data_IF_160046545442
#
_entry.id   IF_160046545442
#
_cell.length_a   1.000
_cell.length_b   1.000
_cell.length_c   1.000
_cell.angle_alpha   90.00
_cell.angle_beta   90.00
_cell.angle_gamma   90.00
#
_symmetry.space_group_name_H-M   'P 1'
#
loop_
_entity.id
_entity.type
_entity.pdbx_description
1 polymer ?
#
# COMPACT_ATOMS: atom_id res chain seq x y z
N UNK A 1 -7.79 -28.39 -1.39
CA UNK A 1 -8.28 -27.94 -0.75
C UNK A 1 -7.95 -26.09 -0.17
N UNK A 2 -7.08 -26.24 0.78
CA UNK A 2 -6.60 -25.33 2.32
C UNK A 2 -5.67 -24.80 1.44
N UNK A 3 -5.50 -24.49 0.14
CA UNK A 3 -4.40 -23.43 -0.25
C UNK A 3 -5.07 -22.47 -1.27
N UNK A 4 -6.33 -23.31 -1.68
CA UNK A 4 -7.21 -21.97 -2.52
C UNK A 4 -7.75 -21.16 -1.50
N UNK A 5 -8.44 -21.55 -0.13
CA UNK A 5 -9.19 -20.88 0.90
C UNK A 5 -7.63 -19.31 1.12
N UNK A 6 -6.66 -19.82 1.29
CA UNK A 6 -5.33 -18.92 1.80
C UNK A 6 -5.09 -17.86 0.45
N UNK A 7 -4.92 -17.96 -0.37
CA UNK A 7 -5.27 -17.31 -1.73
C UNK A 7 -6.24 -16.23 -2.42
N UNK A 8 -7.40 -16.98 -1.78
CA UNK A 8 -8.75 -15.84 -1.71
C UNK A 8 -8.65 -15.19 -0.55
N UNK A 9 -8.11 -14.84 0.19
CA UNK A 9 -8.12 -14.01 1.20
C UNK A 9 -7.22 -12.87 0.44
N UNK A 10 -6.02 -12.80 0.02
CA UNK A 10 -4.98 -12.43 -0.65
C UNK A 10 -5.66 -11.94 -1.61
N UNK A 11 -6.29 -12.12 -2.72
CA UNK A 11 -6.94 -12.16 -3.97
C UNK A 11 -8.09 -10.42 -2.87
N UNK A 12 -8.62 -11.27 -2.38
CA UNK A 12 -10.25 -10.48 -1.60
C UNK A 12 -9.07 -8.47 -1.34
N UNK A 13 -8.02 -9.34 -0.54
CA UNK A 13 -7.12 -8.37 -0.03
C UNK A 13 -6.37 -7.17 -1.33
N UNK A 14 -6.20 -7.96 -1.98
CA UNK A 14 -5.87 -7.10 -3.82
C UNK A 14 -6.91 -6.53 -4.39
N UNK A 15 -7.86 -6.93 -4.40
CA UNK A 15 -9.01 -6.02 -4.99
C UNK A 15 -10.07 -5.06 -4.20
N UNK A 16 -9.80 -5.37 -2.88
CA UNK A 16 -10.12 -3.97 -1.52
C UNK A 16 -8.87 -2.74 -2.19
N UNK A 17 -7.66 -3.27 -2.62
CA UNK A 17 -7.01 -2.42 -2.36
C UNK A 17 -6.89 -1.21 -3.33
N UNK A 18 -7.38 -2.45 -4.62
CA UNK A 18 -7.39 -1.75 -6.36
C UNK A 18 -8.79 -0.94 -6.12
N UNK A 19 -10.09 -1.62 -6.00
CA UNK A 19 -10.75 -0.42 -5.84
C UNK A 19 -11.53 0.32 -4.74
N UNK A 20 -11.77 -0.27 -3.50
CA UNK A 20 -11.96 0.27 -2.19
C UNK A 20 -11.29 1.62 -1.54
N UNK A 21 -10.14 0.98 -1.52
CA UNK A 21 -8.62 2.02 -1.44
C UNK A 21 -8.65 2.98 -2.52
N UNK A 22 -8.72 2.90 -3.68
CA UNK A 22 -8.40 4.01 -4.52
C UNK A 22 -9.64 4.46 -4.40
N UNK A 23 -10.85 4.16 -4.58
CA UNK A 23 -12.21 4.83 -4.35
C UNK A 23 -12.33 5.75 -2.85
N UNK A 24 -11.70 5.52 -1.41
CA UNK A 24 -11.91 5.84 -0.84
C UNK A 24 -10.29 7.25 -0.13
N UNK A 25 -9.63 7.38 -1.48
CA UNK A 25 -8.50 8.36 -1.41
C UNK A 25 -9.37 9.09 -2.63
N UNK A 26 -9.78 9.01 -3.15
CA UNK A 26 -10.69 10.24 -4.46
C UNK A 26 -11.74 10.83 -3.61
N UNK A 27 -12.43 10.49 -2.93
CA UNK A 27 -13.83 10.45 -2.05
C UNK A 27 -13.17 11.84 -0.89
N UNK A 28 -12.50 11.34 -0.34
CA UNK A 28 -11.88 12.41 0.69
C UNK A 28 -11.48 13.84 0.62
N UNK A 29 -11.18 13.80 -1.02
CA UNK A 29 -10.51 14.94 -1.59
C UNK A 29 -11.32 16.21 -1.49
N UNK A 30 -12.22 16.26 -1.88
CA UNK A 30 -13.37 17.31 -2.24
C UNK A 30 -13.90 17.94 -0.83
N UNK A 31 -14.38 17.16 -0.04
CA UNK A 31 -15.08 16.75 1.51
C UNK A 31 -13.48 17.75 2.53
N UNK A 32 -12.68 17.99 2.08
CA UNK A 32 -11.59 18.07 3.07
C UNK A 32 -11.66 20.00 3.39
N UNK A 33 -11.98 20.21 4.58
CA UNK A 33 -11.85 21.85 4.93
C UNK A 33 -10.79 22.34 4.68
N UNK A 34 -9.26 21.74 4.29
CA UNK A 34 -8.56 22.65 4.19
C UNK A 34 -8.50 22.55 2.04
N UNK A 35 -8.96 22.12 1.32
CA UNK A 35 -9.16 21.99 0.01
C UNK A 35 -10.44 22.89 -0.40
N UNK A 36 -11.66 23.32 0.51
CA UNK A 36 -12.28 23.64 0.37
C UNK A 36 -11.66 25.63 0.58
N UNK A 37 -11.38 25.91 1.62
CA UNK A 37 -10.50 26.93 1.98
C UNK A 37 -9.15 27.28 1.55
N UNK A 38 -8.65 26.55 1.13
CA UNK A 38 -7.46 26.68 0.02
C UNK A 38 -8.06 27.12 -1.89
N UNK A 39 -9.32 26.41 -2.22
CA UNK A 39 -10.12 26.89 -3.36
C UNK A 39 -10.64 28.53 -3.40
N UNK A 40 -11.38 28.51 -2.11
CA UNK A 40 -11.54 29.80 -2.03
C UNK A 40 -10.94 31.02 -1.89
N UNK A 41 -9.80 31.12 -0.94
CA UNK A 41 -8.74 32.21 -1.07
C UNK A 41 -8.30 32.09 -2.66
N UNK A 42 -7.90 30.96 -3.37
CA UNK A 42 -6.92 31.14 -4.37
C UNK A 42 -8.09 32.46 -5.37
N UNK A 43 -9.61 31.72 -5.42
CA UNK A 43 -10.59 32.52 -6.01
C UNK A 43 -10.73 34.22 -5.93
N UNK A 44 -10.23 34.06 -4.39
CA UNK A 44 -11.05 35.80 -3.97
C UNK A 44 -9.35 36.25 -4.48
N UNK A 45 -7.88 35.85 -4.08
CA UNK A 45 -6.54 36.11 -4.72
C UNK A 45 -6.36 36.54 -6.20
N UNK A 46 -6.96 35.68 -6.61
CA UNK A 46 -6.80 35.70 -8.52
C UNK A 46 -7.60 36.56 -8.98
N UNK A 47 -8.58 37.62 -8.22
CA UNK A 47 -9.24 38.79 -8.59
C UNK A 47 -7.97 39.67 -8.75
N UNK A 48 -7.14 39.62 -8.10
CA UNK A 48 -6.70 41.07 -7.65
C UNK A 48 -4.39 40.43 -8.22
N UNK A 49 -4.29 39.33 -8.02
CA UNK A 49 -2.94 38.76 -8.76
C UNK A 49 -2.76 37.61 -8.64
N UNK A 50 -3.07 37.38 -10.36
CA UNK A 50 -3.13 35.54 -10.53
C UNK A 50 -1.73 34.89 -10.54
N UNK A 51 -0.54 35.34 -10.73
CA UNK A 51 0.54 34.93 -10.44
C UNK A 51 0.70 34.48 -8.80
N UNK A 52 0.06 35.26 -8.15
CA UNK A 52 0.36 35.35 -6.39
C UNK A 52 -0.49 33.65 -6.06
N UNK A 53 -1.39 34.19 -6.27
CA UNK A 53 -2.89 32.73 -6.38
C UNK A 53 -2.42 31.72 -6.96
N UNK A 54 -2.12 31.63 -8.07
CA UNK A 54 -1.21 30.12 -8.48
C UNK A 54 -0.32 29.67 -7.75
N UNK A 55 0.85 30.44 -6.97
CA UNK A 55 1.77 29.98 -6.24
C UNK A 55 1.20 29.50 -4.91
N UNK A 56 0.39 30.72 -4.57
CA UNK A 56 -0.11 30.03 -3.19
C UNK A 56 -0.98 29.22 -2.91
N UNK A 57 -1.89 28.57 -3.94
CA UNK A 57 -2.61 27.26 -4.32
C UNK A 57 -2.01 26.41 -4.24
N UNK A 58 -0.63 26.21 -5.36
CA UNK A 58 0.33 25.51 -5.40
C UNK A 58 0.81 24.83 -4.01
N UNK A 59 1.48 25.72 -3.03
CA UNK A 59 2.08 25.52 -1.89
C UNK A 59 0.80 24.76 -0.44
N UNK A 60 -0.80 25.41 -0.90
CA UNK A 60 -1.08 25.02 -0.04
C UNK A 60 -2.14 23.78 -0.03
N UNK A 61 -1.99 23.13 -1.35
CA UNK A 61 -2.48 22.31 -2.15
C UNK A 61 -1.98 21.23 -2.83
N UNK A 62 -0.65 21.25 -3.25
CA UNK A 62 0.31 20.40 -3.77
C UNK A 62 1.04 19.09 -3.01
N UNK A 63 1.15 19.26 -1.33
CA UNK A 63 1.31 18.31 -0.69
C UNK A 63 0.48 17.13 -0.43
N UNK A 64 -0.54 17.68 -0.43
CA UNK A 64 -1.88 17.12 -0.33
C UNK A 64 -1.80 16.05 -1.74
N UNK A 65 -2.41 16.48 -3.08
CA UNK A 65 -2.18 15.72 -3.84
C UNK A 65 -1.07 15.21 -4.49
N UNK A 66 0.25 15.29 -3.70
CA UNK A 66 1.60 14.53 -3.97
C UNK A 66 1.67 13.71 -3.10
N UNK A 67 0.90 13.54 -1.53
CA UNK A 67 0.49 12.39 -0.94
C UNK A 67 -0.49 11.48 -1.21
N UNK A 68 -1.26 11.79 -2.06
CA UNK A 68 -2.45 11.48 -2.89
C UNK A 68 -1.95 10.33 -3.49
N UNK A 69 -1.08 10.83 -4.25
CA UNK A 69 -0.93 10.24 -5.88
C UNK A 69 0.48 9.45 -5.06
N UNK A 70 1.08 9.91 -4.32
CA UNK A 70 1.77 8.40 -3.41
C UNK A 70 1.46 7.26 -2.99
N UNK A 71 0.29 7.19 -2.14
CA UNK A 71 0.02 6.81 -1.50
C UNK A 71 -1.29 6.05 -2.03
N UNK A 72 -2.10 6.54 -3.59
CA UNK A 72 -2.51 5.29 -4.76
C UNK A 72 -1.42 4.71 -5.52
N UNK A 73 -0.23 5.16 -5.42
CA UNK A 73 0.80 4.11 -6.10
C UNK A 73 1.06 2.99 -5.50
N UNK A 74 1.20 3.24 -4.26
CA UNK A 74 1.72 1.95 -3.51
C UNK A 74 0.34 1.20 -3.24
N UNK A 75 -0.52 1.45 -3.47
CA UNK A 75 -1.78 1.18 -3.04
C UNK A 75 -1.92 0.42 -4.44
N UNK A 76 -2.02 0.59 -5.46
CA UNK A 76 -2.25 0.37 -6.88
C UNK A 76 -1.23 -1.26 -6.53
N UNK A 77 0.33 -1.12 -6.09
CA UNK A 77 1.10 -2.07 -6.11
C UNK A 77 1.02 -2.87 -5.07
N UNK A 78 0.53 -3.13 -4.06
CA UNK A 78 0.69 -3.66 -3.13
C UNK A 78 -0.74 -4.57 -3.52
N UNK A 79 -2.12 -4.22 -4.06
CA UNK A 79 -3.45 -4.63 -4.60
C UNK A 79 -2.99 -5.57 -5.60
N UNK A 80 -2.38 -4.95 -7.12
CA UNK A 80 -1.63 -6.07 -8.50
C UNK A 80 -0.89 -7.18 -7.78
N UNK A 81 0.20 -6.52 -7.14
CA UNK A 81 1.02 -7.88 -6.40
C UNK A 81 0.15 -8.79 -5.63
N UNK A 82 -0.68 -8.31 -4.81
CA UNK A 82 -1.60 -9.88 -4.28
C UNK A 82 -2.65 -10.53 -5.34
N UNK A 83 -2.85 -9.77 -6.20
CA UNK A 83 -3.91 -10.64 -7.18
C UNK A 83 -2.96 -11.62 -7.72
N UNK A 84 -1.60 -10.91 -8.68
CA UNK A 84 -0.86 -11.49 -9.14
C UNK A 84 -0.49 -12.98 -8.65
N UNK A 85 0.23 -12.74 -7.44
CA UNK A 85 0.54 -13.87 -6.06
C UNK A 85 -0.72 -14.78 -6.22
N UNK A 86 -1.80 -14.53 -5.98
CA UNK A 86 -3.10 -15.67 -6.33
C UNK A 86 -3.05 -16.19 -7.31
N UNK A 87 -3.22 -16.00 -8.56
CA UNK A 87 -2.94 -16.43 -9.90
C UNK A 87 -2.28 -17.45 -9.81
N UNK A 88 -0.77 -17.36 -9.60
CA UNK A 88 0.76 -18.15 -9.93
C UNK A 88 0.75 -19.44 -9.32
N UNK A 89 0.45 -20.50 -10.05
CA UNK A 89 0.82 -21.76 -9.89
C UNK A 89 2.27 -22.37 -9.17
N UNK A 90 3.48 -21.78 -9.24
CA UNK A 90 4.30 -21.81 -8.45
C UNK A 90 4.63 -21.05 -7.69
N UNK A 91 4.78 -21.98 -6.34
CA UNK A 91 4.80 -21.06 -4.81
C UNK A 91 5.99 -20.12 -4.81
N UNK A 92 7.25 -20.30 -5.07
CA UNK A 92 8.06 -19.87 -5.54
C UNK A 92 8.23 -18.40 -5.93
N UNK A 93 7.62 -18.15 -6.60
CA UNK A 93 7.32 -17.19 -7.66
C UNK A 93 6.34 -15.78 -6.52
N UNK A 94 4.68 -17.18 -6.06
CA UNK A 94 3.62 -16.25 -5.09
C UNK A 94 4.41 -16.03 -3.63
N UNK A 95 4.94 -16.93 -3.33
CA UNK A 95 6.16 -16.21 -2.29
C UNK A 95 6.71 -14.64 -2.63
N UNK A 96 7.58 -14.63 -3.75
CA UNK A 96 8.48 -13.06 -4.27
C UNK A 96 7.14 -12.27 -4.25
N UNK A 97 6.02 -12.41 -5.23
CA UNK A 97 5.14 -11.27 -5.01
C UNK A 97 4.49 -10.76 -3.93
N UNK A 98 4.21 -12.04 -2.83
CA UNK A 98 3.47 -11.71 -1.61
C UNK A 98 4.66 -10.71 -1.05
N UNK A 99 5.70 -10.46 -1.11
CA UNK A 99 7.21 -9.98 -0.16
C UNK A 99 7.38 -8.36 -0.56
N UNK A 100 6.72 -8.43 -2.54
CA UNK A 100 6.42 -7.22 -2.98
C UNK A 100 5.37 -6.32 -2.60
N UNK A 101 4.30 -7.60 -2.44
CA UNK A 101 3.34 -6.25 -2.04
C UNK A 101 2.96 -5.81 -0.58
N UNK A 102 3.46 -7.05 0.42
CA UNK A 102 3.65 -6.52 1.69
C UNK A 102 4.69 -5.26 1.81
N UNK A 103 5.77 -5.25 0.87
CA UNK A 103 7.10 -3.73 1.24
C UNK A 103 5.92 -2.74 0.81
N UNK A 104 4.88 -2.91 -0.28
CA UNK A 104 4.05 -1.64 -1.09
C UNK A 104 3.28 -1.17 0.74
N UNK A 105 2.57 -2.51 1.02
CA UNK A 105 1.73 -2.45 2.14
C UNK A 105 2.35 -1.41 3.63
N UNK A 106 3.63 -1.89 3.41
CA UNK A 106 4.33 -1.34 4.44
C UNK A 106 4.48 0.56 4.36
N UNK A 107 5.29 0.13 2.93
CA UNK A 107 5.39 1.60 3.12
C UNK A 107 3.94 2.74 2.52
N UNK A 108 3.06 1.93 2.46
CA UNK A 108 1.53 2.88 2.52
C UNK A 108 1.31 3.09 4.06
N UNK A 109 1.27 1.95 5.08
CA UNK A 109 1.03 2.19 6.39
C UNK A 109 2.37 3.26 7.04
N UNK A 110 3.52 3.54 6.53
CA UNK A 110 4.55 4.34 7.39
C UNK A 110 4.18 5.71 6.71
N UNK A 111 3.85 5.52 5.33
CA UNK A 111 3.10 6.66 5.13
C UNK A 111 2.75 7.41 5.86
N UNK A 112 1.58 6.97 6.05
CA UNK A 112 0.20 7.31 7.01
C UNK A 112 0.66 7.75 8.15
N UNK A 113 1.36 7.17 8.63
CA UNK A 113 2.50 7.44 10.18
C UNK A 113 2.76 9.01 10.14
N UNK A 114 3.95 9.23 8.83
CA UNK A 114 4.68 10.52 8.22
C UNK A 114 3.56 11.47 8.22
N UNK A 115 2.80 10.79 7.53
CA UNK A 115 1.49 12.45 6.99
C UNK A 115 1.08 12.97 8.67
N UNK A 116 0.39 11.82 9.65
CA UNK A 116 -0.19 12.42 10.99
C UNK A 116 1.59 13.05 11.58
N UNK A 117 2.46 12.69 11.65
CA UNK A 117 3.38 13.76 12.34
C UNK A 117 4.05 14.47 11.76
N UNK A 118 3.62 15.00 10.00
CA UNK A 118 3.57 16.34 9.81
C UNK A 118 2.79 16.82 9.80
N UNK A 119 1.60 16.25 10.30
CA UNK A 119 0.41 17.53 10.34
C UNK A 119 0.57 17.94 11.89
N UNK A 120 0.83 17.08 13.02
CA UNK A 120 0.90 17.25 14.35
C UNK A 120 2.03 18.35 14.77
N UNK A 121 3.45 18.48 13.68
CA UNK A 121 4.22 18.99 14.32
C UNK A 121 4.26 20.48 13.01
N UNK A 122 3.08 21.34 12.96
CA UNK A 122 3.55 22.30 12.48
C UNK A 122 4.30 23.26 12.50
N UNK A 123 5.06 23.40 13.30
CA UNK A 123 6.01 24.56 13.52
C UNK A 123 7.40 23.73 13.05
N UNK A 124 8.17 22.89 13.20
CA UNK A 124 9.32 22.19 12.96
C UNK A 124 10.00 22.21 11.37
N UNK A 125 8.67 22.61 10.95
CA UNK A 125 8.85 21.64 9.14
C UNK A 125 8.09 23.42 8.74
N UNK A 126 8.29 24.70 9.11
CA UNK A 126 7.45 25.17 8.07
C UNK A 126 7.87 26.52 8.35
N UNK A 127 8.92 27.11 7.16
CA UNK A 127 9.30 28.20 6.68
C UNK A 127 8.45 29.18 6.92
N UNK A 128 8.97 30.65 6.33
CA UNK A 128 8.01 31.58 5.91
C UNK A 128 6.79 31.03 4.62
N UNK A 129 7.77 30.49 3.30
CA UNK A 129 6.99 30.02 2.46
C UNK A 129 6.18 28.60 2.60
N UNK A 130 5.49 28.23 3.45
CA UNK A 130 4.64 27.24 3.53
C UNK A 130 4.04 26.58 2.93
N UNK A 131 4.41 25.09 2.99
CA UNK A 131 3.55 24.11 2.11
C UNK A 131 2.68 23.54 3.42
N UNK A 132 1.23 24.00 2.58
CA UNK A 132 -0.19 23.83 3.75
C UNK A 132 -0.01 22.20 4.43
N UNK A 133 -1.37 21.97 5.09
CA UNK A 133 -1.11 20.78 6.05
C UNK A 133 -1.85 19.88 4.66
N UNK A 134 -1.39 18.55 4.81
CA UNK A 134 -2.09 17.27 4.11
C UNK A 134 -2.59 16.81 4.84
N UNK A 135 -4.67 17.41 3.68
CA UNK A 135 -5.41 16.80 4.12
C UNK A 135 -6.13 15.69 3.61
N UNK A 136 -5.94 14.59 4.08
CA UNK A 136 -6.76 13.34 4.14
C UNK A 136 -8.33 12.95 4.88
N UNK A 137 -9.12 12.32 4.25
CA UNK A 137 -10.36 12.12 4.80
C UNK A 137 -10.02 11.26 6.11
N UNK A 138 -10.99 10.95 7.38
CA UNK A 138 -10.54 10.12 8.21
C UNK A 138 -10.62 8.93 7.86
N UNK A 139 -11.61 8.64 6.61
CA UNK A 139 -11.76 6.95 5.97
C UNK A 139 -9.99 6.28 5.59
N UNK A 140 -9.92 7.41 4.98
CA UNK A 140 -8.57 7.42 4.38
C UNK A 140 -7.57 6.78 5.28
N UNK A 141 -6.87 7.91 6.81
CA UNK A 141 -6.46 7.31 7.53
C UNK A 141 -7.02 5.77 8.40
N UNK A 142 -7.95 5.00 8.24
CA UNK A 142 -8.45 3.98 8.87
C UNK A 142 -8.07 3.16 7.69
N UNK A 143 -8.31 3.45 7.04
CA UNK A 143 -8.02 2.16 5.82
C UNK A 143 -6.80 2.06 5.49
N UNK A 144 -6.64 3.15 5.35
CA UNK A 144 -4.41 3.11 4.58
C UNK A 144 -3.85 2.60 5.79
N UNK A 145 -3.68 3.13 7.41
CA UNK A 145 -3.65 2.79 8.28
C UNK A 145 -3.63 1.42 8.84
N UNK A 146 -5.17 0.92 9.34
CA UNK A 146 -5.52 -0.27 9.81
C UNK A 146 -5.62 -1.92 8.73
N UNK A 147 -6.14 -1.05 7.98
CA UNK A 147 -6.20 -2.50 6.52
C UNK A 147 -4.79 -3.16 5.96
N UNK A 148 -3.90 -1.58 5.80
CA UNK A 148 -2.35 -2.12 5.53
C UNK A 148 -1.66 -2.86 6.93
N UNK A 149 -1.98 -2.20 7.80
CA UNK A 149 -1.14 -3.06 8.69
C UNK A 149 -1.74 -4.40 9.36
N UNK A 150 -2.88 -4.53 8.88
CA UNK A 150 -3.47 -5.87 9.32
C UNK A 150 -2.71 -7.18 8.25
N UNK A 151 -2.76 -6.40 6.62
CA UNK A 151 -2.31 -6.91 5.69
C UNK A 151 -1.22 -7.26 5.82
N UNK A 152 -0.10 -6.37 6.38
CA UNK A 152 1.62 -6.61 6.31
C UNK A 152 1.68 -8.02 7.64
N UNK A 153 0.64 -8.21 8.69
CA UNK A 153 0.41 -8.71 9.56
C UNK A 153 0.44 -10.33 8.57
N UNK A 154 -0.73 -9.98 8.22
CA UNK A 154 -0.88 -11.59 7.43
C UNK A 154 -0.32 -12.13 6.12
N UNK A 155 0.26 -11.02 5.43
CA UNK A 155 1.01 -11.23 4.45
C UNK A 155 2.54 -11.97 5.24
N UNK A 156 3.12 -11.30 6.15
CA UNK A 156 4.43 -11.87 6.73
C UNK A 156 3.45 -13.61 7.39
N UNK A 157 2.69 -13.56 7.96
CA UNK A 157 2.28 -14.69 8.13
C UNK A 157 1.93 -16.14 7.16
N UNK A 158 1.42 -15.48 5.89
CA UNK A 158 1.50 -16.23 4.90
C UNK A 158 2.39 -17.07 4.18
N UNK A 159 3.79 -15.59 3.73
CA UNK A 159 5.22 -15.83 3.67
C UNK A 159 5.97 -16.88 4.81
N UNK A 160 5.76 -17.11 5.58
CA UNK A 160 6.48 -18.22 6.65
C UNK A 160 5.85 -19.49 6.00
N UNK A 161 4.76 -19.28 6.17
CA UNK A 161 3.45 -20.89 6.18
C UNK A 161 4.13 -21.20 4.23
N UNK A 162 4.37 -20.58 3.61
CA UNK A 162 4.62 -20.94 2.46
C UNK A 162 5.77 -21.50 2.27
N UNK A 163 6.91 -20.81 2.32
CA UNK A 163 8.38 -21.02 3.03
C UNK A 163 8.80 -22.59 3.21
N UNK A 164 7.81 -22.56 4.54
CA UNK A 164 7.95 -23.99 5.61
C UNK A 164 7.49 -25.02 4.56
N UNK A 165 6.36 -24.62 3.81
CA UNK A 165 6.19 -25.82 2.98
C UNK A 165 6.53 -26.12 1.27
N UNK A 166 6.88 -25.16 1.04
CA UNK A 166 8.71 -25.46 0.06
C UNK A 166 9.69 -26.14 1.03
N UNK A 167 10.13 -26.16 1.77
CA UNK A 167 11.06 -26.68 2.24
C UNK A 167 10.85 -28.08 2.37
N UNK A 168 9.79 -28.29 3.13
CA UNK A 168 9.25 -29.80 3.28
C UNK A 168 9.39 -30.30 2.21
N UNK A 169 8.79 -29.71 0.94
CA UNK A 169 8.37 -30.41 -0.43
C UNK A 169 10.21 -30.66 -0.78
N UNK A 170 11.08 -29.80 -0.51
CA UNK A 170 12.39 -30.28 -1.43
C UNK A 170 12.67 -31.22 -0.20
N UNK A 171 13.03 -31.39 0.69
CA UNK A 171 13.26 -32.64 1.54
C UNK A 171 12.52 -33.80 1.64
N UNK A 172 11.15 -34.02 1.16
CA UNK A 172 10.94 -35.02 0.87
C UNK A 172 11.03 -35.51 -0.80
N UNK A 173 11.14 -34.76 -1.82
CA UNK A 173 11.78 -34.99 -2.83
C UNK A 173 13.58 -35.75 -3.03
N UNK A 174 14.21 -35.06 -1.92
CA UNK A 174 15.54 -35.35 -1.55
C UNK A 174 15.63 -37.08 -1.03
N UNK A 175 14.79 -37.29 -0.33
CA UNK A 175 14.28 -38.24 0.41
C UNK A 175 14.11 -39.72 -0.73
N UNK A 176 13.35 -39.13 -1.51
CA UNK A 176 12.66 -39.96 -2.41
C UNK A 176 13.74 -40.11 -3.80
N UNK A 177 14.52 -39.40 -3.94
CA UNK A 177 15.50 -39.44 -4.93
C UNK A 177 17.00 -40.58 -4.57
N UNK A 178 16.73 -40.11 -3.12
CA UNK A 178 17.81 -41.08 -2.59
C UNK A 178 17.69 -42.54 -2.35
N UNK A 179 16.35 -42.92 -1.93
CA UNK A 179 15.33 -44.04 -1.86
C UNK A 179 15.99 -45.12 -3.14
N UNK A 180 15.14 -43.82 -4.24
CA UNK A 180 15.62 -44.99 -5.66
C UNK A 180 16.79 -44.84 -6.31
N UNK A 181 17.96 -44.08 -5.81
CA UNK A 181 19.30 -44.57 -6.25
C UNK A 181 19.91 -46.06 -5.65
N UNK A 182 19.26 -45.91 -4.31
CA UNK A 182 19.77 -47.00 -3.19
C UNK A 182 18.99 -48.25 -4.30
N UNK A 183 17.73 -48.59 -4.31
CA UNK A 183 17.17 -49.67 -5.18
C UNK A 183 18.18 -50.02 -6.47
N UNK A 184 18.41 -48.90 -7.26
CA UNK A 184 19.05 -48.77 -8.54
C UNK A 184 20.50 -50.16 -8.56
N UNK A 185 20.75 -49.45 -7.26
CA UNK A 185 22.67 -50.42 -6.87
C UNK A 185 22.44 -51.51 -6.08
N UNK A 186 21.41 -52.03 -6.46
CA UNK A 186 21.24 -53.16 -5.84
C UNK A 186 20.80 -54.58 -6.87
N UNK A 187 20.07 -54.05 -8.25
CA UNK A 187 19.93 -54.64 -8.95
C UNK A 187 21.35 -55.11 -10.12
#
# INVERSE_FOLDING_TARGET
MAIFKKFAILNLCGFANLYYGTTQIWSGVPEHPAMTTAAENYRILRQTDESAADFKFSLEVGPTFAAIYILKLFLLGSGLFSILASILHEARWGVRLIKVANFFSTLLYCGIILIICYNWNPSSFRSEDKFGNIGLSGMTYLYCGIAQFAMVAWNKKLIKLLQSNILRKEEKSKENMKTNLTLEGVK
#
